data_IF_364431860894
#
_entry.id   IF_364431860894
#
_cell.length_a   1.000
_cell.length_b   1.000
_cell.length_c   1.000
_cell.angle_alpha   90.00
_cell.angle_beta   90.00
_cell.angle_gamma   90.00
#
_symmetry.space_group_name_H-M   'P 1'
#
loop_
_entity.id
_entity.type
_entity.pdbx_description
1 polymer ?
#
# COMPACT_ATOMS: atom_id res chain seq x y z
N UNK A 1 0.53 13.09 -9.39
CA UNK A 1 -0.59 12.96 -8.34
C UNK A 1 0.44 12.81 -7.33
N UNK A 2 0.12 13.30 -6.10
CA UNK A 2 1.37 13.70 -5.07
C UNK A 2 1.31 12.01 -4.04
N UNK A 3 2.19 11.80 -3.98
CA UNK A 3 2.94 10.53 -3.06
C UNK A 3 2.97 11.38 -1.65
N UNK A 4 2.72 10.22 -0.83
CA UNK A 4 2.64 10.47 0.88
C UNK A 4 3.32 9.33 1.15
N UNK A 5 4.33 9.17 2.46
CA UNK A 5 4.74 8.18 3.22
C UNK A 5 3.45 7.88 4.63
N UNK A 6 3.20 7.32 5.45
CA UNK A 6 1.98 7.33 6.62
C UNK A 6 2.34 5.62 7.53
N UNK A 7 2.18 5.51 8.52
CA UNK A 7 1.80 4.65 9.00
C UNK A 7 0.27 3.97 9.22
N UNK A 8 0.31 2.88 8.97
CA UNK A 8 -1.09 2.58 9.45
C UNK A 8 -1.37 1.38 10.54
N UNK A 9 -2.05 1.84 11.24
CA UNK A 9 -2.50 1.27 12.74
C UNK A 9 -3.36 0.36 12.19
N UNK A 10 -3.34 -0.80 12.57
CA UNK A 10 -4.47 -2.11 12.43
C UNK A 10 -5.23 -1.90 13.43
N UNK A 11 -6.11 -2.38 13.32
CA UNK A 11 -7.37 -2.09 14.83
C UNK A 11 -7.17 -0.94 15.63
N UNK A 12 -6.62 0.16 14.87
CA UNK A 12 -6.53 1.12 15.82
C UNK A 12 -4.83 0.97 16.52
N UNK A 13 -4.60 0.17 17.23
CA UNK A 13 -3.37 -0.26 18.29
C UNK A 13 -1.91 0.53 17.45
N UNK A 14 -1.99 1.11 18.49
CA UNK A 14 -0.26 1.74 18.40
C UNK A 14 1.06 0.98 18.49
N UNK A 15 0.82 -0.38 18.74
CA UNK A 15 1.47 -1.38 18.89
C UNK A 15 1.55 -2.12 17.50
N UNK A 16 0.51 -1.98 16.35
CA UNK A 16 0.64 -2.62 15.25
C UNK A 16 0.50 -1.78 14.28
N UNK A 17 1.38 -0.98 14.03
CA UNK A 17 2.05 -0.23 12.71
C UNK A 17 2.74 -0.62 11.87
N UNK A 18 1.62 -0.44 10.46
CA UNK A 18 2.63 -0.66 9.56
C UNK A 18 3.00 0.65 8.43
N UNK A 19 3.96 0.42 8.52
CA UNK A 19 4.13 1.94 7.77
C UNK A 19 4.20 1.62 6.20
N UNK A 20 4.03 2.43 5.32
CA UNK A 20 3.37 2.47 4.32
C UNK A 20 4.47 3.60 3.51
N UNK A 21 5.04 3.29 1.96
CA UNK A 21 6.06 4.54 1.63
C UNK A 21 5.52 4.39 0.42
N UNK A 22 5.63 5.94 -0.34
CA UNK A 22 5.12 6.31 -1.67
C UNK A 22 3.89 5.87 -2.31
N UNK A 23 3.00 6.07 -1.05
CA UNK A 23 1.27 5.58 -1.81
C UNK A 23 0.71 7.29 -2.27
N UNK A 24 -0.40 6.77 -2.83
CA UNK A 24 -0.96 8.12 -3.27
C UNK A 24 -2.01 8.42 -2.40
N UNK A 25 -2.71 9.73 -2.74
CA UNK A 25 -3.77 10.49 -1.56
C UNK A 25 -4.81 9.70 -2.04
N UNK A 26 -5.17 8.80 -2.90
CA UNK A 26 -6.44 7.93 -3.17
C UNK A 26 -5.88 6.45 -2.11
N UNK A 27 -5.19 6.15 -2.55
CA UNK A 27 -5.05 4.94 -1.30
C UNK A 27 -4.75 5.30 -0.36
N UNK A 28 -4.26 6.47 0.51
CA UNK A 28 -4.89 6.60 1.75
C UNK A 28 -5.96 6.72 2.25
N UNK A 29 -7.29 7.81 1.44
CA UNK A 29 -8.31 7.81 1.31
C UNK A 29 -9.00 6.37 1.54
N UNK A 30 -8.65 5.33 0.66
CA UNK A 30 -8.75 3.65 0.42
C UNK A 30 -8.70 2.80 2.04
N UNK A 31 -7.50 2.91 2.40
CA UNK A 31 -6.88 2.62 3.86
C UNK A 31 -7.47 3.15 4.96
N UNK A 32 -7.92 4.46 5.12
CA UNK A 32 -9.02 5.03 6.31
C UNK A 32 -10.47 4.32 5.72
N UNK A 33 -10.74 4.19 4.87
CA UNK A 33 -12.52 3.34 4.27
C UNK A 33 -11.99 2.01 4.87
N UNK A 34 -10.91 1.28 4.96
CA UNK A 34 -10.59 -0.41 5.22
C UNK A 34 -10.68 -0.36 6.62
N UNK A 35 -9.58 0.42 7.45
CA UNK A 35 -9.14 0.41 8.63
C UNK A 35 -10.01 1.75 9.22
N UNK A 36 -10.55 2.26 9.39
CA UNK A 36 -11.00 3.62 9.58
C UNK A 36 -10.55 4.65 9.80
N UNK A 37 -11.18 6.23 10.27
CA UNK A 37 -10.39 7.21 9.96
C UNK A 37 -9.26 7.92 10.60
N UNK A 38 -9.48 7.31 11.95
CA UNK A 38 -7.86 7.22 12.40
C UNK A 38 -6.89 6.34 12.34
N UNK A 39 -6.85 5.18 11.63
CA UNK A 39 -6.37 4.28 11.59
C UNK A 39 -5.02 4.78 10.56
N UNK A 40 -4.76 5.59 9.88
CA UNK A 40 -3.68 6.55 8.90
C UNK A 40 -3.41 7.49 9.65
N UNK A 41 -1.79 7.43 10.22
CA UNK A 41 -1.03 8.17 10.90
C UNK A 41 0.44 8.98 10.12
N UNK A 42 0.95 9.99 10.76
CA UNK A 42 1.94 10.21 10.52
C UNK A 42 2.52 10.48 8.98
N UNK A 43 1.59 11.41 8.21
CA UNK A 43 1.20 11.32 7.04
C UNK A 43 1.97 12.91 6.35
N UNK A 44 3.19 12.23 5.49
CA UNK A 44 4.37 13.03 5.16
C UNK A 44 4.19 13.16 3.44
N UNK A 45 4.56 14.09 3.09
CA UNK A 45 4.58 14.37 2.03
C UNK A 45 5.84 13.75 0.92
N UNK A 46 5.84 12.72 0.06
CA UNK A 46 6.40 12.17 -0.05
C UNK A 46 7.38 12.46 -1.54
N UNK A 47 6.70 13.12 -2.43
CA UNK A 47 7.48 13.22 -3.90
C UNK A 47 5.55 13.52 -4.82
N UNK A 48 5.99 13.60 -5.89
CA UNK A 48 5.13 13.31 -7.07
C UNK A 48 5.40 12.30 -8.17
N UNK A 49 4.41 11.58 -8.40
CA UNK A 49 4.79 10.64 -9.41
C UNK A 49 3.97 11.00 -10.90
N UNK A 50 4.49 10.68 -11.54
CA UNK A 50 3.53 10.75 -13.13
C UNK A 50 2.86 9.36 -13.17
N UNK A 51 1.63 9.20 -12.60
CA UNK A 51 0.50 8.32 -12.73
C UNK A 51 -0.99 8.46 -13.83
N UNK A 52 -1.78 7.89 -14.08
CA UNK A 52 -2.73 8.49 -14.10
C UNK A 52 -3.88 7.84 -13.69
N UNK A 53 -4.99 8.74 -13.74
CA UNK A 53 -6.14 8.20 -12.48
C UNK A 53 -6.82 6.75 -12.91
N UNK A 54 -7.12 6.70 -14.78
CA UNK A 54 -7.29 4.99 -14.79
C UNK A 54 -6.49 4.16 -13.99
N UNK A 55 -5.06 4.27 -14.53
CA UNK A 55 -4.20 3.33 -14.13
C UNK A 55 -3.85 3.00 -12.36
N UNK A 56 -3.99 4.28 -11.74
CA UNK A 56 -4.42 4.10 -10.34
C UNK A 56 -5.35 3.73 -9.95
N UNK A 57 -6.57 3.99 -10.37
CA UNK A 57 -7.68 3.13 -10.17
C UNK A 57 -7.36 1.35 -10.62
N UNK A 58 -6.85 0.96 -11.33
CA UNK A 58 -6.98 -0.30 -11.89
C UNK A 58 -5.83 -0.95 -10.92
N UNK A 59 -5.08 -0.54 -10.27
CA UNK A 59 -4.34 -0.69 -9.22
C UNK A 59 -5.16 -0.88 -7.92
N UNK A 60 -5.50 0.12 -6.89
CA UNK A 60 -6.40 0.19 -6.38
C UNK A 60 -7.50 -0.80 -6.06
N UNK A 61 -7.99 -1.17 -7.48
CA UNK A 61 -8.97 -2.43 -7.67
C UNK A 61 -8.22 -3.42 -7.38
N UNK A 62 -7.11 -3.44 -7.82
CA UNK A 62 -6.30 -5.09 -7.80
C UNK A 62 -5.65 -5.32 -6.53
N UNK A 63 -5.54 -4.43 -5.70
CA UNK A 63 -5.04 -4.52 -4.42
C UNK A 63 -5.77 -4.85 -3.33
N UNK A 64 -7.06 -3.44 -3.21
CA UNK A 64 -7.82 -3.66 -1.99
C UNK A 64 -9.07 -3.97 -2.70
N UNK A 65 -9.30 -4.27 -3.98
CA UNK A 65 -10.81 -5.07 -4.25
C UNK A 65 -11.53 -5.82 -3.36
N UNK A 66 -10.69 -7.17 -3.07
CA UNK A 66 -10.87 -8.06 -2.27
C UNK A 66 -11.58 -7.60 -0.45
N UNK A 67 -10.58 -6.60 -0.16
CA UNK A 67 -10.81 -6.07 1.30
C UNK A 67 -11.98 -5.02 1.22
N UNK A 68 -12.27 -4.55 0.33
CA UNK A 68 -13.69 -3.77 -0.11
C UNK A 68 -14.71 -4.27 -0.12
N UNK A 69 -14.57 -5.17 -0.97
CA UNK A 69 -16.13 -6.42 -0.50
C UNK A 69 -16.03 -6.78 0.56
N UNK A 70 -15.70 -6.80 1.52
CA UNK A 70 -16.14 -7.21 3.35
C UNK A 70 -16.86 -6.59 3.84
N UNK A 71 -16.61 -4.87 3.19
CA UNK A 71 -17.52 -3.53 3.11
C UNK A 71 -18.75 -3.75 3.01
N UNK A 72 -20.01 -3.46 3.65
CA UNK A 72 -21.52 -4.17 2.65
C UNK A 72 -22.28 -2.16 1.76
N UNK A 73 -20.95 -1.42 2.92
CA UNK A 73 -21.68 -0.32 2.09
C UNK A 73 -21.20 0.10 1.09
N UNK A 74 -19.99 -0.34 0.83
CA UNK A 74 -18.67 0.55 -0.18
C UNK A 74 -18.58 -0.35 -1.47
N UNK A 75 -18.37 -1.39 -1.30
CA UNK A 75 -18.08 -3.16 -2.05
C UNK A 75 -16.82 -2.98 -3.60
N UNK A 76 -16.51 -1.69 -3.48
CA UNK A 76 -15.79 -1.55 -4.48
C UNK A 76 -15.19 0.01 -4.43
N UNK A 77 -13.75 -0.16 -5.20
CA UNK A 77 -13.39 1.35 -5.41
C UNK A 77 -13.89 2.39 -6.04
N UNK A 78 -15.30 2.12 -6.72
CA UNK A 78 -16.24 3.16 -7.37
C UNK A 78 -17.02 3.66 -6.47
N UNK A 79 -17.33 2.69 -5.19
CA UNK A 79 -18.16 3.45 -4.62
C UNK A 79 -17.39 4.77 -3.06
N UNK A 80 -16.50 4.02 -3.30
CA UNK A 80 -15.67 5.83 -2.30
C UNK A 80 -15.21 6.48 -3.44
N UNK A 81 -15.01 6.54 -4.72
CA UNK A 81 -14.83 7.81 -5.46
C UNK A 81 -15.93 7.97 -6.83
N UNK A 82 -16.78 7.25 -6.98
CA UNK A 82 -17.50 7.32 -7.61
C UNK A 82 -17.11 6.55 -9.07
N UNK A 83 -18.36 6.09 -9.99
CA UNK A 83 -18.27 5.72 -11.66
C UNK A 83 -17.08 6.63 -12.37
N UNK A 84 -17.14 7.91 -12.15
CA UNK A 84 -16.90 8.67 -13.25
C UNK A 84 -15.97 9.72 -12.56
N UNK A 85 -15.86 9.83 -11.34
CA UNK A 85 -15.34 10.71 -10.34
C UNK A 85 -13.38 10.42 -10.65
N UNK A 86 -13.01 11.90 -10.80
CA UNK A 86 -11.51 11.85 -10.84
C UNK A 86 -10.82 11.62 -9.57
N UNK A 87 -9.54 10.76 -9.16
CA UNK A 87 -8.53 10.81 -8.03
C UNK A 87 -8.54 11.44 -7.68
N UNK A 88 -8.85 11.89 -6.09
CA UNK A 88 -8.14 12.76 -5.26
C UNK A 88 -6.47 13.22 -5.31
N UNK A 89 -5.84 14.22 -6.10
CA UNK A 89 -4.32 14.50 -6.38
C UNK A 89 -3.86 14.21 -5.53
N UNK A 90 -4.12 15.19 -4.10
CA UNK A 90 -4.23 15.96 -3.24
C UNK A 90 -4.56 15.65 -1.68
N UNK A 91 -4.20 15.22 -0.88
CA UNK A 91 -4.55 14.80 0.30
C UNK A 91 -5.00 15.92 1.52
N UNK A 92 -6.06 16.41 1.54
CA UNK A 92 -6.64 17.89 2.18
C UNK A 92 -6.37 17.54 3.76
N UNK A 93 -5.64 19.19 3.88
CA UNK A 93 -5.28 19.22 5.18
C UNK A 93 -3.54 18.87 5.23
N UNK A 94 -3.08 18.01 3.74
CA UNK A 94 -1.67 17.44 3.88
C UNK A 94 -1.03 18.08 2.92
N UNK A 95 -1.34 19.44 2.10
CA UNK A 95 -0.51 19.82 1.17
C UNK A 95 1.28 19.87 1.28
N UNK A 96 1.57 19.64 0.06
CA UNK A 96 3.25 19.43 0.54
C UNK A 96 3.62 20.85 0.69
N UNK A 97 3.98 21.37 1.87
CA UNK A 97 5.04 22.30 2.18
C UNK A 97 5.92 22.61 1.08
N UNK A 98 5.91 23.57 0.30
CA UNK A 98 7.16 23.92 -0.46
C UNK A 98 8.86 23.50 0.20
N UNK A 99 9.44 22.21 0.35
CA UNK A 99 10.57 22.38 0.76
C UNK A 99 11.14 21.17 0.32
N UNK A 100 12.27 21.47 -0.68
CA UNK A 100 13.71 20.80 -1.12
C UNK A 100 13.69 19.07 -1.32
N UNK A 101 12.96 18.75 -2.14
CA UNK A 101 13.82 17.46 -2.63
C UNK A 101 14.41 16.37 -1.39
N UNK A 102 13.69 15.53 -0.72
CA UNK A 102 14.01 14.77 0.26
C UNK A 102 14.23 13.29 -0.51
N UNK A 103 15.33 12.87 -0.71
CA UNK A 103 15.88 11.63 -1.56
C UNK A 103 15.11 10.45 -1.36
N UNK A 104 14.59 10.00 -2.31
CA UNK A 104 13.63 7.87 -2.14
C UNK A 104 14.73 7.45 -1.90
N UNK A 105 14.23 7.00 -0.26
CA UNK A 105 15.06 6.02 0.18
C UNK A 105 14.12 4.88 -0.85
N UNK A 106 15.13 3.68 -1.23
CA UNK A 106 14.83 2.85 -2.03
C UNK A 106 14.34 1.73 -1.14
N UNK A 107 13.18 1.27 -1.94
CA UNK A 107 12.13 0.25 -1.54
C UNK A 107 13.44 -1.04 -1.06
N UNK A 108 13.07 -1.62 -0.02
CA UNK A 108 14.02 -3.15 0.36
C UNK A 108 13.92 -4.21 -0.62
N UNK A 109 14.78 -4.29 -1.34
CA UNK A 109 15.07 -5.81 -2.32
C UNK A 109 14.90 -6.09 -1.22
N UNK A 110 13.97 -7.37 -1.38
CA UNK A 110 14.02 -8.41 -0.45
C UNK A 110 14.74 -9.54 -1.80
N UNK A 111 15.69 -9.95 -1.69
CA UNK A 111 16.75 -10.68 -2.29
C UNK A 111 16.39 -12.01 -1.73
N UNK A 112 15.69 -12.26 -3.11
CA UNK A 112 15.36 -14.26 -3.27
C UNK A 112 16.30 -14.83 -2.88
N UNK A 113 17.08 -14.70 -2.44
CA UNK A 113 18.08 -15.73 -2.46
C UNK A 113 18.29 -16.36 -0.90
N UNK A 114 17.79 -16.25 -0.30
CA UNK A 114 18.07 -16.92 1.16
C UNK A 114 16.43 -18.25 1.03
N UNK A 115 16.70 -18.73 -0.18
CA UNK A 115 15.83 -19.95 0.29
C UNK A 115 16.90 -21.27 0.42
N UNK A 116 17.27 -21.55 1.59
CA UNK A 116 18.08 -22.64 2.56
C UNK A 116 18.46 -24.33 1.63
N UNK A 117 19.45 -24.43 1.27
CA UNK A 117 20.41 -25.43 1.20
C UNK A 117 19.53 -26.68 2.06
N UNK A 118 18.62 -27.76 1.69
CA UNK A 118 18.30 -28.24 2.12
C UNK A 118 18.03 -29.80 1.18
N UNK A 119 19.18 -30.35 -0.26
CA UNK A 119 18.91 -31.47 -0.55
C UNK A 119 20.04 -32.54 0.28
N UNK A 120 19.76 -32.85 1.13
CA UNK A 120 20.25 -33.76 2.22
C UNK A 120 19.18 -34.96 2.86
N UNK A 121 18.22 -35.05 1.72
CA UNK A 121 17.36 -36.36 1.99
C UNK A 121 17.09 -37.34 0.49
N UNK A 122 17.98 -37.44 -0.38
CA UNK A 122 18.12 -38.25 -1.43
C UNK A 122 19.20 -39.17 -1.42
N UNK A 123 20.19 -40.06 -0.09
CA UNK A 123 21.18 -40.61 0.05
C UNK A 123 20.97 -41.93 0.79
N UNK A 124 19.23 -42.75 0.97
CA UNK A 124 19.05 -44.18 1.56
C UNK A 124 18.30 -44.52 1.16
N UNK A 125 18.11 -44.67 -0.05
CA UNK A 125 17.15 -45.49 -1.25
C UNK A 125 17.49 -46.04 -2.29
N UNK A 126 18.84 -46.62 -2.61
CA UNK A 126 19.63 -46.78 -3.43
C UNK A 126 21.02 -47.85 -2.97
N UNK A 127 21.09 -48.59 -2.25
CA UNK A 127 22.46 -49.46 -1.57
C UNK A 127 21.30 -50.79 -0.94
N UNK A 128 20.31 -51.07 -1.04
CA UNK A 128 20.54 -52.96 -0.41
C UNK A 128 19.56 -53.70 -1.75
N UNK A 129 20.87 -54.22 -2.46
CA UNK A 129 20.70 -55.31 -3.16
C UNK A 129 21.99 -55.99 -3.63
#
# INVERSE_FOLDING_TARGET
MHLYNCKVRLSGSLYNEVPKSQISAAEIIVLRTIHGADSVADIVPAGEAKMSSIQLRGELTLMYGKALRTIDEIRSINGIFGVAGELPEHLPGFAPEKKGKAKAEPKPVIDEADLADDDEIARLAEGLE
#
